data_IF_525823390312
#
_entry.id   IF_525823390312
#
_cell.length_a   1.000
_cell.length_b   1.000
_cell.length_c   1.000
_cell.angle_alpha   90.00
_cell.angle_beta   90.00
_cell.angle_gamma   90.00
#
_symmetry.space_group_name_H-M   'P 1'
#
loop_
_entity.id
_entity.type
_entity.pdbx_description
1 polymer ?
#
# COMPACT_ATOMS: atom_id res chain seq x y z
N UNK A 1 -4.49 8.46 -31.23
CA UNK A 1 -4.32 7.43 -30.86
C UNK A 1 -3.85 7.55 -29.25
N UNK A 2 -4.22 8.42 -28.56
CA UNK A 2 -4.35 8.06 -27.05
C UNK A 2 -5.78 8.04 -26.56
N UNK A 3 -6.27 9.29 -27.24
CA UNK A 3 -8.19 9.52 -26.77
C UNK A 3 -8.43 7.68 -26.99
N UNK A 4 -8.24 7.26 -28.11
CA UNK A 4 -8.95 6.09 -27.58
C UNK A 4 -8.67 4.99 -26.74
N UNK A 5 -7.83 4.88 -26.19
CA UNK A 5 -7.79 4.10 -24.65
C UNK A 5 -8.50 4.45 -23.38
N UNK A 6 -8.91 5.73 -23.04
CA UNK A 6 -9.28 6.17 -22.51
C UNK A 6 -10.56 6.35 -22.25
N UNK A 7 -11.37 6.56 -23.77
CA UNK A 7 -12.86 6.01 -23.92
C UNK A 7 -12.62 4.50 -23.85
N UNK A 8 -11.89 3.80 -23.71
CA UNK A 8 -12.24 2.34 -23.71
C UNK A 8 -12.29 2.04 -22.46
N UNK A 9 -11.40 2.35 -21.37
CA UNK A 9 -11.31 2.57 -19.87
C UNK A 9 -12.68 2.73 -19.23
N UNK A 10 -13.25 3.65 -19.82
CA UNK A 10 -14.57 4.32 -19.68
C UNK A 10 -15.98 3.32 -19.65
N UNK A 11 -16.00 2.52 -20.74
CA UNK A 11 -16.60 1.59 -21.38
C UNK A 11 -16.80 0.51 -19.92
N UNK A 12 -15.82 -0.05 -19.90
CA UNK A 12 -15.13 -1.30 -18.71
C UNK A 12 -15.95 -1.01 -17.58
N UNK A 13 -15.64 0.65 -17.47
CA UNK A 13 -16.13 1.04 -15.98
C UNK A 13 -18.15 1.25 -16.04
N UNK A 14 -18.73 1.00 -17.05
CA UNK A 14 -19.98 1.05 -16.91
C UNK A 14 -20.47 0.01 -16.91
N UNK A 15 -19.57 -1.14 -16.82
CA UNK A 15 -20.66 -2.62 -16.83
C UNK A 15 -20.69 -2.91 -15.50
N UNK A 16 -18.99 -2.27 -14.88
CA UNK A 16 -19.36 -2.81 -13.32
C UNK A 16 -19.48 -1.93 -12.45
N UNK A 17 -20.61 -1.14 -12.65
CA UNK A 17 -20.88 -0.32 -11.54
C UNK A 17 -21.84 -0.33 -10.73
N UNK A 18 -22.50 -1.60 -10.45
CA UNK A 18 -23.00 -2.44 -9.25
C UNK A 18 -22.95 -3.27 -8.16
N UNK A 19 -21.60 -3.26 -7.71
CA UNK A 19 -21.03 -2.81 -7.13
C UNK A 19 -20.58 -1.79 -6.20
N UNK A 20 -20.44 -1.25 -5.18
CA UNK A 20 -20.07 -0.57 -4.34
C UNK A 20 -18.66 -1.13 -3.51
N UNK A 21 -17.33 -1.32 -3.96
CA UNK A 21 -16.47 -2.36 -2.93
C UNK A 21 -16.58 -1.36 -1.82
N UNK A 22 -16.91 0.11 -1.65
CA UNK A 22 -16.73 0.67 -0.22
C UNK A 22 -15.20 1.08 0.14
N UNK A 23 -15.31 1.77 1.46
CA UNK A 23 -13.88 3.02 1.18
C UNK A 23 -12.62 1.64 1.46
N UNK A 24 -11.89 1.61 1.20
CA UNK A 24 -10.52 0.45 0.89
C UNK A 24 -9.31 1.41 1.68
N UNK A 25 -8.95 0.55 2.63
CA UNK A 25 -7.53 1.09 3.54
C UNK A 25 -6.48 0.16 3.00
N UNK A 26 -5.64 0.58 1.77
CA UNK A 26 -3.97 -0.12 1.10
C UNK A 26 -2.90 0.24 2.24
N UNK A 27 -2.26 -0.83 2.57
CA UNK A 27 -1.33 -1.27 3.74
C UNK A 27 -0.24 -1.27 2.96
N UNK A 28 0.89 -0.40 3.00
CA UNK A 28 2.10 -1.24 1.67
C UNK A 28 3.26 -1.17 2.79
N UNK A 29 3.63 -2.49 3.16
CA UNK A 29 5.25 -2.61 3.55
C UNK A 29 6.34 -2.40 2.76
N UNK A 30 7.21 -1.62 2.83
CA UNK A 30 8.02 -1.26 1.95
C UNK A 30 9.55 -1.38 3.46
N UNK A 31 10.53 -2.46 2.06
CA UNK A 31 12.08 -2.52 2.48
C UNK A 31 13.21 -2.84 1.87
N UNK A 32 13.75 -1.61 2.19
CA UNK A 32 15.12 -1.04 1.53
C UNK A 32 14.64 -1.23 -0.12
N UNK A 33 13.52 -0.20 -0.59
CA UNK A 33 12.90 -0.20 -1.90
C UNK A 33 13.46 1.10 -2.99
N UNK A 34 14.57 1.40 -2.67
CA UNK A 34 15.08 2.41 -3.82
C UNK A 34 15.16 1.81 -4.88
N UNK A 35 15.66 0.79 -4.97
CA UNK A 35 15.49 0.34 -6.60
C UNK A 35 13.82 -0.31 -7.27
N UNK A 36 12.82 -0.26 -6.35
CA UNK A 36 11.41 -0.23 -6.73
C UNK A 36 10.89 1.12 -7.01
N UNK A 37 11.03 2.23 -6.45
CA UNK A 37 10.65 3.30 -6.50
C UNK A 37 11.53 4.35 -7.48
N UNK A 38 12.56 3.94 -7.67
CA UNK A 38 14.13 5.22 -8.83
C UNK A 38 13.24 5.10 -10.14
N UNK A 39 12.85 4.15 -10.66
CA UNK A 39 12.32 4.32 -12.23
C UNK A 39 10.67 4.65 -12.40
N UNK A 40 10.15 4.95 -11.47
CA UNK A 40 8.77 5.73 -11.22
C UNK A 40 7.63 4.49 -11.37
N UNK A 41 8.04 3.67 -11.93
CA UNK A 41 7.13 2.29 -12.06
C UNK A 41 5.75 2.06 -10.97
N UNK A 42 6.49 1.86 -9.89
CA UNK A 42 5.50 1.40 -8.55
C UNK A 42 4.60 2.60 -8.51
N UNK A 43 5.23 3.80 -8.26
CA UNK A 43 4.40 4.71 -7.59
C UNK A 43 3.41 5.31 -8.66
N UNK A 44 3.67 5.35 -10.14
CA UNK A 44 2.65 5.33 -10.92
C UNK A 44 1.58 4.38 -11.16
N UNK A 45 2.02 2.64 -11.11
CA UNK A 45 1.02 2.12 -10.85
C UNK A 45 -0.35 1.95 -9.52
N UNK A 46 0.94 2.25 -8.22
CA UNK A 46 -0.19 3.06 -7.03
C UNK A 46 -1.22 3.78 -7.58
N UNK A 47 -0.92 4.95 -8.42
CA UNK A 47 -1.82 6.19 -8.93
C UNK A 47 -2.89 5.28 -9.62
N UNK A 48 -2.56 4.37 -10.65
CA UNK A 48 -3.70 3.73 -11.57
C UNK A 48 -4.57 3.04 -10.35
N UNK A 49 -3.95 2.22 -9.05
CA UNK A 49 -4.50 1.75 -8.23
C UNK A 49 -5.63 2.42 -7.62
N UNK A 50 -5.33 3.66 -6.97
CA UNK A 50 -6.24 4.67 -6.62
C UNK A 50 -6.80 5.03 -7.72
N UNK A 51 -6.78 5.49 -8.74
CA UNK A 51 -7.56 6.21 -10.01
C UNK A 51 -9.08 4.84 -10.05
N UNK A 52 -8.99 3.47 -10.10
CA UNK A 52 -9.30 2.52 -9.93
C UNK A 52 -10.53 2.11 -9.41
N UNK A 53 -9.80 2.15 -7.98
CA UNK A 53 -10.28 2.19 -6.66
C UNK A 53 -11.23 3.56 -6.09
N UNK A 54 -11.26 4.43 -6.97
CA UNK A 54 -12.14 6.08 -7.13
C UNK A 54 -11.55 6.61 -5.64
N UNK A 55 -10.52 7.85 -6.28
CA UNK A 55 -9.53 8.41 -4.99
C UNK A 55 -10.27 8.70 -3.74
N UNK A 56 -11.57 8.96 -3.68
CA UNK A 56 -12.40 9.47 -2.48
C UNK A 56 -12.79 8.01 -1.25
N UNK A 57 -12.70 7.06 -2.03
CA UNK A 57 -12.61 5.67 -1.59
C UNK A 57 -11.63 5.40 -0.22
N UNK A 58 -10.60 5.72 -1.15
CA UNK A 58 -8.61 4.88 -0.55
C UNK A 58 -8.28 5.97 0.48
N UNK A 59 -7.87 5.14 1.27
CA UNK A 59 -6.82 5.73 2.13
C UNK A 59 -5.31 4.65 1.93
N UNK A 60 -4.37 5.26 2.23
CA UNK A 60 -3.06 5.05 1.87
C UNK A 60 -2.11 4.99 2.96
N UNK A 61 -1.89 3.93 3.99
CA UNK A 61 -0.32 3.58 4.56
C UNK A 61 0.49 3.63 4.21
N UNK A 62 2.04 4.03 4.31
CA UNK A 62 2.30 3.33 3.46
C UNK A 62 3.89 3.26 5.15
N UNK A 63 4.38 2.21 4.94
CA UNK A 63 5.22 1.66 6.08
C UNK A 63 6.37 1.51 5.69
N UNK A 64 7.11 2.37 6.04
CA UNK A 64 8.93 2.15 4.83
C UNK A 64 10.03 1.58 6.05
N UNK A 65 10.42 0.73 6.20
CA UNK A 65 11.83 0.29 6.76
C UNK A 65 13.15 -0.03 5.88
N UNK A 66 13.87 0.57 7.27
CA UNK A 66 15.37 0.50 6.56
C UNK A 66 15.83 1.04 5.44
N UNK A 67 15.29 2.54 5.35
CA UNK A 67 15.05 3.34 4.16
C UNK A 67 16.75 4.42 4.11
N UNK A 68 16.86 4.14 3.10
CA UNK A 68 18.25 5.69 1.94
C UNK A 68 17.14 7.09 2.71
N UNK A 69 18.32 8.10 2.62
CA UNK A 69 17.66 9.46 1.86
C UNK A 69 16.83 9.44 0.97
N UNK A 70 17.37 8.77 0.07
CA UNK A 70 16.81 8.69 -1.64
C UNK A 70 15.51 8.23 -1.58
N UNK A 71 15.27 6.65 -1.24
CA UNK A 71 13.85 6.27 -0.75
C UNK A 71 13.05 7.31 0.03
N UNK A 72 13.11 8.10 0.96
CA UNK A 72 12.51 9.05 1.94
C UNK A 72 12.15 9.91 1.00
N UNK A 73 13.11 10.55 -0.15
CA UNK A 73 13.03 11.67 -0.81
C UNK A 73 11.63 10.92 -2.03
N UNK A 74 12.00 10.20 -2.85
CA UNK A 74 10.84 9.82 -3.87
C UNK A 74 9.43 9.41 -3.04
N UNK A 75 9.38 8.90 -1.84
CA UNK A 75 8.14 8.57 -1.35
C UNK A 75 7.67 10.15 -0.60
N UNK A 76 8.31 11.13 -0.56
CA UNK A 76 7.81 12.33 -0.35
C UNK A 76 7.38 13.16 -1.84
N UNK A 77 8.20 13.08 -2.89
CA UNK A 77 7.55 13.10 -4.30
C UNK A 77 6.47 12.55 -4.48
N UNK A 78 6.24 11.30 -4.23
CA UNK A 78 4.85 10.57 -4.55
C UNK A 78 3.82 11.10 -3.78
N UNK A 79 3.71 11.53 -2.52
CA UNK A 79 3.20 11.88 -1.75
C UNK A 79 2.44 13.57 -1.95
N UNK A 80 3.54 14.02 -2.75
CA UNK A 80 2.86 15.51 -3.47
C UNK A 80 2.20 15.32 -4.75
N UNK A 81 2.28 14.07 -5.45
CA UNK A 81 1.58 13.69 -6.96
C UNK A 81 0.34 13.41 -5.92
N UNK A 82 0.01 12.85 -4.80
CA UNK A 82 -1.23 12.31 -4.45
C UNK A 82 -2.26 13.52 -3.48
N UNK A 83 -1.76 14.73 -3.47
CA UNK A 83 -1.85 15.75 -3.14
C UNK A 83 -3.45 16.35 -3.54
N UNK A 84 -3.73 16.26 -4.68
CA UNK A 84 -4.95 16.22 -4.88
C UNK A 84 -6.08 15.66 -4.24
N UNK A 85 -6.71 14.23 -4.15
CA UNK A 85 -7.34 14.19 -2.87
C UNK A 85 -7.47 13.08 -2.07
N UNK A 86 -6.36 12.75 -1.53
CA UNK A 86 -6.23 11.77 -0.22
C UNK A 86 -5.54 11.54 0.89
N UNK A 87 -6.09 11.25 2.05
CA UNK A 87 -5.01 10.97 3.58
C UNK A 87 -3.94 9.95 3.08
N UNK A 88 -2.89 10.34 2.53
CA UNK A 88 -1.84 9.26 2.76
C UNK A 88 -1.30 9.37 4.27
N UNK A 89 -0.73 8.42 4.66
CA UNK A 89 0.26 8.77 5.85
C UNK A 89 1.22 7.48 5.43
N UNK A 90 2.46 8.25 5.55
CA UNK A 90 3.77 7.45 5.34
C UNK A 90 4.37 7.51 7.03
N UNK A 91 4.48 6.24 7.32
CA UNK A 91 5.02 6.14 8.56
C UNK A 91 6.73 5.45 8.32
N UNK A 92 7.91 5.92 9.17
CA UNK A 92 9.27 5.50 8.76
C UNK A 92 9.31 4.58 9.96
N UNK A 93 9.99 3.47 9.94
CA UNK A 93 10.98 2.63 11.18
C UNK A 93 12.79 2.98 10.21
N UNK A 94 13.48 3.41 11.13
CA UNK A 94 14.47 3.32 11.43
C UNK A 94 15.30 2.76 12.26
N UNK A 95 15.38 1.38 11.89
CA UNK A 95 16.26 0.46 12.87
C UNK A 95 17.98 0.72 13.07
N UNK A 96 18.19 0.52 14.35
CA UNK A 96 19.86 0.90 14.70
C UNK A 96 20.32 -0.62 14.21
N UNK A 97 21.74 -0.33 14.12
CA UNK A 97 22.76 -1.87 14.07
C UNK A 97 22.01 -2.86 15.28
N UNK A 98 22.46 -2.32 16.07
CA UNK A 98 22.16 -3.25 17.73
C UNK A 98 20.58 -4.04 17.27
N UNK A 99 19.31 -2.94 16.74
CA UNK A 99 18.57 -3.36 16.33
C UNK A 99 18.06 -4.84 15.45
N UNK A 100 18.80 -4.17 14.48
CA UNK A 100 19.18 -5.05 13.06
C UNK A 100 19.92 -6.48 13.37
N UNK A 101 21.18 -6.35 14.78
CA UNK A 101 21.73 -7.73 15.42
C UNK A 101 20.70 -8.50 16.07
N UNK A 102 19.89 -7.81 16.46
CA UNK A 102 18.78 -8.32 17.46
C UNK A 102 18.04 -9.42 16.53
N UNK A 103 17.89 -8.61 15.58
CA UNK A 103 16.68 -9.57 14.27
C UNK A 103 17.21 -10.74 13.71
N UNK A 104 18.95 -10.67 13.67
CA UNK A 104 19.76 -11.79 12.94
C UNK A 104 20.66 -12.52 14.06
N UNK A 105 19.34 -13.43 14.77
CA UNK A 105 19.87 -14.57 15.52
C UNK A 105 20.78 -15.56 14.78
N UNK A 106 21.22 -16.56 15.30
CA UNK A 106 22.38 -16.99 14.36
C UNK A 106 21.77 -18.93 14.59
N UNK A 107 20.75 -19.35 15.45
CA UNK A 107 20.12 -20.12 14.52
C UNK A 107 18.75 -20.38 14.15
N UNK A 108 18.74 -21.40 12.72
CA UNK A 108 17.87 -21.25 12.10
C UNK A 108 16.62 -20.92 12.27
N UNK A 109 16.23 -22.11 13.57
CA UNK A 109 14.37 -21.78 14.01
C UNK A 109 14.52 -20.62 14.90
N UNK A 110 15.34 -19.99 15.61
CA UNK A 110 14.85 -18.65 16.04
C UNK A 110 14.69 -17.66 15.24
N UNK A 111 15.74 -17.43 14.03
CA UNK A 111 15.85 -16.49 13.27
C UNK A 111 14.34 -16.56 12.47
N UNK A 112 13.83 -17.42 12.34
CA UNK A 112 12.42 -17.93 11.71
C UNK A 112 11.46 -17.18 12.13
N UNK A 113 11.67 -17.38 13.13
CA UNK A 113 10.53 -17.15 14.63
C UNK A 113 10.65 -15.90 14.34
N UNK A 114 11.96 -14.80 14.51
CA UNK A 114 12.20 -13.78 14.59
C UNK A 114 11.62 -12.65 13.78
N UNK A 115 12.24 -13.62 12.12
CA UNK A 115 11.52 -13.08 10.80
C UNK A 115 10.15 -12.56 10.91
N UNK A 116 8.98 -13.83 11.40
CA UNK A 116 7.71 -13.78 11.69
C UNK A 116 7.33 -12.97 12.69
N UNK A 117 7.84 -12.71 13.61
CA UNK A 117 7.23 -11.91 14.88
C UNK A 117 7.66 -10.16 14.36
N UNK A 118 8.82 -9.78 13.54
CA UNK A 118 9.37 -8.52 12.85
C UNK A 118 8.07 -8.48 12.03
N UNK A 119 8.20 -9.12 11.13
CA UNK A 119 7.00 -8.75 9.68
C UNK A 119 5.83 -8.61 10.26
N UNK A 120 5.06 -9.71 11.78
CA UNK A 120 4.00 -9.01 12.30
C UNK A 120 4.26 -7.98 12.92
N UNK A 121 5.08 -7.13 13.49
CA UNK A 121 5.22 -6.17 14.05
C UNK A 121 5.21 -4.68 13.06
N UNK A 122 5.87 -5.35 11.57
CA UNK A 122 6.04 -4.02 10.60
C UNK A 122 4.42 -4.18 10.55
N UNK A 123 4.22 -5.22 9.87
CA UNK A 123 2.25 -4.81 9.28
C UNK A 123 1.44 -4.46 10.18
N UNK A 124 1.64 -4.43 11.97
CA UNK A 124 1.14 -4.18 12.76
C UNK A 124 1.26 -2.54 12.67
N UNK A 125 2.14 -2.24 12.52
CA UNK A 125 2.48 -0.76 12.53
C UNK A 125 2.10 0.17 11.50
N UNK A 126 1.93 -0.35 10.14
CA UNK A 126 1.13 -0.06 8.89
C UNK A 126 -0.15 -0.34 8.87
N UNK A 127 -0.82 -1.30 9.55
CA UNK A 127 -2.14 -0.81 10.17
C UNK A 127 -2.70 0.01 11.03
N UNK A 128 -1.61 0.31 12.24
CA UNK A 128 -2.11 1.40 13.13
C UNK A 128 -3.05 2.66 12.41
N UNK A 129 -2.53 3.28 11.83
CA UNK A 129 -3.61 4.34 11.36
C UNK A 129 -4.80 3.85 11.06
N UNK A 130 -5.36 2.83 11.08
CA UNK A 130 -6.67 2.38 10.83
C UNK A 130 -7.63 2.41 12.28
N UNK A 131 -6.55 2.19 13.43
CA UNK A 131 -7.31 1.90 14.71
C UNK A 131 -6.96 3.63 15.02
N UNK A 132 -6.66 4.54 15.12
CA UNK A 132 -6.10 5.88 15.64
C UNK A 132 -7.18 6.95 14.75
N UNK A 133 -7.68 7.86 15.52
CA UNK A 133 -8.27 9.26 14.97
C UNK A 133 -7.54 9.92 13.91
N UNK A 134 -6.01 9.40 14.09
CA UNK A 134 -5.30 10.37 12.68
C UNK A 134 -6.02 10.42 11.29
N UNK A 135 -7.02 9.40 11.45
CA UNK A 135 -7.62 9.08 10.21
C UNK A 135 -8.79 10.45 10.24
N UNK A 136 -8.61 11.68 9.89
CA UNK A 136 -9.52 13.10 9.91
C UNK A 136 -10.50 12.58 8.88
N UNK A 137 -11.08 11.76 8.76
CA UNK A 137 -12.80 11.53 7.96
C UNK A 137 -13.31 12.85 8.61
N UNK A 138 -14.17 13.43 7.23
CA UNK A 138 -14.85 14.24 7.93
C UNK A 138 -16.19 14.23 8.57
N UNK A 139 -16.57 14.86 9.59
CA UNK A 139 -17.42 14.34 10.98
C UNK A 139 -18.63 13.51 10.67
N UNK A 140 -19.04 12.94 9.40
CA UNK A 140 -20.28 12.64 8.99
C UNK A 140 -19.83 11.29 8.24
N UNK A 141 -18.94 10.71 8.11
CA UNK A 141 -18.11 9.80 7.29
C UNK A 141 -17.60 8.87 8.35
N UNK A 142 -18.26 7.48 8.88
CA UNK A 142 -18.26 6.59 9.40
C UNK A 142 -17.09 5.93 8.99
N UNK A 143 -16.17 6.02 10.12
CA UNK A 143 -15.03 5.46 10.01
C UNK A 143 -14.86 3.72 9.81
N UNK A 144 -15.71 3.07 8.38
CA UNK A 144 -15.39 1.87 8.59
C UNK A 144 -14.92 1.71 6.76
N UNK A 145 -13.77 0.83 7.14
CA UNK A 145 -13.25 0.50 5.86
C UNK A 145 -13.90 -0.68 5.58
N UNK A 146 -14.99 -1.18 4.27
CA UNK A 146 -14.93 -2.02 3.96
C UNK A 146 -14.23 -3.34 3.14
N UNK A 147 -13.28 -2.79 3.50
CA UNK A 147 -12.04 -3.95 2.60
C UNK A 147 -10.22 -3.15 2.76
N UNK A 148 -9.23 -4.24 3.49
CA UNK A 148 -8.20 -3.52 4.02
C UNK A 148 -7.28 -4.62 2.34
N UNK A 149 -6.49 -3.90 1.86
CA UNK A 149 -5.64 -4.44 0.24
C UNK A 149 -4.17 -4.42 1.45
N UNK A 150 -3.61 -5.55 1.28
CA UNK A 150 -2.18 -5.31 1.88
C UNK A 150 -1.41 -5.78 0.34
N UNK A 151 -0.21 -4.40 0.08
CA UNK A 151 0.63 -4.85 -0.86
C UNK A 151 2.42 -4.71 -0.08
N UNK A 152 3.07 -5.37 -0.40
CA UNK A 152 4.39 -5.92 -0.08
C UNK A 152 5.16 -4.83 -1.17
N UNK A 153 6.61 -4.70 -0.98
CA UNK A 153 7.53 -4.18 -2.02
C UNK A 153 8.02 -5.32 -3.03
N UNK A 154 6.91 -5.52 -3.78
CA UNK A 154 6.78 -6.25 -5.23
C UNK A 154 6.09 -5.68 -6.38
N UNK A 155 6.42 -5.42 -7.53
CA UNK A 155 5.94 -4.95 -8.88
C UNK A 155 4.28 -5.79 -8.73
N UNK A 156 3.22 -4.88 -9.43
CA UNK A 156 1.76 -5.48 -9.44
C UNK A 156 1.47 -4.97 -10.71
N UNK A 157 0.20 -5.44 -11.06
CA UNK A 157 -0.83 -4.51 -12.01
C UNK A 157 -1.71 -3.76 -11.02
N UNK A 158 -2.29 -2.72 -11.51
CA UNK A 158 -3.24 -1.74 -10.81
C UNK A 158 -4.55 -2.69 -10.79
N UNK A 159 -4.55 -3.56 -12.25
CA UNK A 159 -6.10 -4.23 -12.72
C UNK A 159 -6.22 -5.77 -11.58
N UNK A 160 -4.72 -6.39 -11.39
CA UNK A 160 -4.66 -7.46 -10.48
C UNK A 160 -5.27 -7.15 -8.78
N UNK A 161 -4.78 -5.91 -8.74
CA UNK A 161 -4.86 -5.40 -7.18
C UNK A 161 -6.07 -5.19 -6.88
N UNK A 162 -6.83 -4.33 -7.92
CA UNK A 162 -8.05 -4.19 -8.04
C UNK A 162 -9.05 -5.29 -8.07
N UNK A 163 -9.16 -6.79 -8.90
CA UNK A 163 -9.86 -7.81 -8.92
C UNK A 163 -9.29 -8.06 -7.49
N UNK A 164 -8.61 -7.95 -7.43
CA UNK A 164 -7.99 -8.78 -5.47
C UNK A 164 -9.38 -8.04 -4.47
N UNK A 165 -9.76 -6.85 -4.71
CA UNK A 165 -10.80 -6.12 -3.93
C UNK A 165 -12.02 -6.18 -4.24
N UNK A 166 -12.37 -6.79 -5.12
CA UNK A 166 -13.42 -7.29 -5.77
C UNK A 166 -13.93 -9.06 -5.35
N UNK A 167 -13.13 -9.61 -4.36
CA UNK A 167 -13.22 -11.02 -4.32
C UNK A 167 -13.19 -11.97 -4.92
N UNK A 168 -12.88 -11.58 -6.39
CA UNK A 168 -12.16 -12.78 -7.32
C UNK A 168 -10.49 -13.19 -7.26
N UNK A 169 -10.58 -13.26 -6.20
CA UNK A 169 -9.13 -14.06 -5.77
C UNK A 169 -9.00 -15.45 -6.40
N UNK A 170 -8.76 -15.08 -7.91
CA UNK A 170 -8.14 -16.91 -8.33
C UNK A 170 -6.34 -16.99 -8.16
N UNK A 171 -6.42 -17.11 -6.52
CA UNK A 171 -4.96 -17.48 -6.32
C UNK A 171 -4.45 -16.08 -5.66
N UNK A 172 -4.03 -17.46 -4.21
CA UNK A 172 -3.58 -16.62 -3.21
C UNK A 172 -2.28 -16.63 -3.61
N UNK A 173 -1.55 -15.49 -4.04
CA UNK A 173 -0.21 -15.35 -3.41
C UNK A 173 -0.11 -14.78 -1.96
N UNK A 174 0.44 -15.52 -1.49
CA UNK A 174 0.65 -15.16 0.04
C UNK A 174 2.45 -15.88 -0.81
N UNK A 175 3.30 -14.74 -0.75
CA UNK A 175 4.88 -14.57 -0.73
C UNK A 175 4.87 -14.59 0.73
N UNK A 176 5.20 -15.48 1.37
CA UNK A 176 6.15 -15.61 2.39
C UNK A 176 7.48 -15.26 2.33
#
# INVERSE_FOLDING_TARGET
MFDTLFSSRRSLRASNKNRSIGKVFIVVNLYQSESLLKDGIWTHTMLELIDELEPNNVYLSIFENNSTIATSQLLQDFKKHVKRMHKIVITKLILNDDQKATMYIKDTIHKRLSRIVYLAMVRNHALAPILHNKIHMSTNESRRFSKVLFLNDIAFSSQDATRDTDGYSMGQKLLI
#
